data_IF_984758949261
#
_entry.id   IF_984758949261
#
_cell.length_a   1.000
_cell.length_b   1.000
_cell.length_c   1.000
_cell.angle_alpha   90.00
_cell.angle_beta   90.00
_cell.angle_gamma   90.00
#
_symmetry.space_group_name_H-M   'P 1'
#
loop_
_entity.id
_entity.type
_entity.pdbx_description
1 polymer ?
#
# COMPACT_ATOMS: atom_id res chain seq x y z
N UNK A 1 10.63 14.60 58.76
CA UNK A 1 9.39 13.66 58.50
C UNK A 1 8.83 14.00 57.07
N UNK A 2 9.04 12.73 56.22
CA UNK A 2 9.13 12.66 54.89
C UNK A 2 8.16 12.06 54.77
N UNK A 3 6.58 12.42 54.21
CA UNK A 3 5.64 12.02 53.46
C UNK A 3 5.91 11.25 52.30
N UNK A 4 5.48 10.17 52.05
CA UNK A 4 6.02 9.27 51.06
C UNK A 4 4.20 8.73 50.68
N UNK A 5 4.17 9.82 49.48
CA UNK A 5 2.63 8.83 48.46
C UNK A 5 2.78 8.21 47.05
N UNK A 6 2.37 6.90 47.37
CA UNK A 6 2.40 6.88 45.95
C UNK A 6 1.56 6.52 45.10
N UNK A 7 1.71 6.78 44.00
CA UNK A 7 0.82 6.86 42.83
C UNK A 7 0.18 5.11 42.12
N UNK A 8 -0.33 4.68 41.75
CA UNK A 8 -0.59 3.43 41.06
C UNK A 8 -0.88 4.32 39.53
N UNK A 9 -1.31 3.42 38.68
CA UNK A 9 -1.70 3.15 37.46
C UNK A 9 -1.99 4.18 36.63
N UNK A 10 -1.80 4.33 35.38
CA UNK A 10 -1.74 3.51 34.46
C UNK A 10 -3.08 3.60 33.40
N UNK A 11 -3.07 4.09 32.42
CA UNK A 11 -4.09 4.26 31.24
C UNK A 11 -2.84 4.71 30.46
N UNK A 12 -3.42 3.96 29.06
CA UNK A 12 -3.27 4.07 28.13
C UNK A 12 -4.30 4.56 27.30
N UNK A 13 -3.95 5.21 25.93
CA UNK A 13 -4.54 5.52 24.76
C UNK A 13 -5.17 7.09 24.83
N UNK A 14 -5.14 7.53 23.22
CA UNK A 14 -5.09 8.17 22.57
C UNK A 14 -4.39 8.88 21.27
N UNK A 15 -3.65 8.29 20.42
CA UNK A 15 -2.91 8.70 19.57
C UNK A 15 -4.26 9.26 18.52
N UNK A 16 -5.01 10.30 18.42
CA UNK A 16 -5.85 10.91 17.32
C UNK A 16 -5.30 11.49 15.89
N UNK A 17 -5.05 10.09 14.96
CA UNK A 17 -4.33 10.74 14.07
C UNK A 17 -6.11 11.91 13.17
N UNK A 18 -5.49 12.19 12.82
CA UNK A 18 -6.38 13.52 12.22
C UNK A 18 -5.57 13.95 10.71
N UNK A 19 -6.01 13.30 10.16
CA UNK A 19 -5.19 13.65 8.12
C UNK A 19 -6.33 14.06 7.79
N UNK A 20 -6.40 15.38 7.49
CA UNK A 20 -7.02 16.42 6.66
C UNK A 20 -6.82 15.18 5.45
N UNK A 21 -7.23 15.35 4.47
CA UNK A 21 -6.60 15.47 2.85
C UNK A 21 -7.04 16.42 2.32
N UNK A 22 -6.52 17.34 1.79
CA UNK A 22 -6.90 18.57 0.84
C UNK A 22 -6.95 17.48 -0.58
N UNK A 23 -7.59 17.76 -1.59
CA UNK A 23 -7.70 17.70 -3.13
C UNK A 23 -7.59 18.53 -3.84
N UNK A 24 -6.05 18.91 -4.79
CA UNK A 24 -6.29 19.54 -5.91
C UNK A 24 -6.99 19.18 -7.00
N UNK A 25 -8.01 19.43 -7.60
CA UNK A 25 -8.53 19.58 -9.13
C UNK A 25 -7.59 19.83 -9.98
N UNK A 26 -7.19 18.61 -10.98
CA UNK A 26 -6.87 19.35 -11.92
C UNK A 26 -7.65 20.07 -13.30
N UNK A 27 -6.75 21.45 -13.38
CA UNK A 27 -7.73 22.71 -14.42
C UNK A 27 -7.48 22.05 -15.52
N UNK A 28 -8.22 21.96 -15.96
CA UNK A 28 -8.35 21.50 -18.12
C UNK A 28 -7.56 22.84 -18.67
N UNK A 29 -6.50 23.12 -19.17
CA UNK A 29 -6.32 23.97 -20.06
C UNK A 29 -6.48 23.52 -21.76
N UNK A 30 -7.32 24.69 -22.07
CA UNK A 30 -7.37 24.61 -23.51
C UNK A 30 -6.25 25.24 -24.26
N UNK A 31 -6.01 24.37 -25.40
CA UNK A 31 -5.65 25.15 -26.40
C UNK A 31 -6.19 26.14 -27.40
N UNK A 32 -5.54 27.22 -27.62
CA UNK A 32 -6.17 27.95 -28.51
C UNK A 32 -5.32 28.20 -29.33
N UNK A 33 -5.37 28.17 -30.54
CA UNK A 33 -4.33 28.74 -31.65
C UNK A 33 -4.85 29.64 -32.35
N UNK A 34 -3.35 30.52 -32.85
CA UNK A 34 -3.16 31.37 -33.81
C UNK A 34 -2.37 32.34 -33.58
N UNK A 35 -1.34 32.74 -34.86
CA UNK A 35 -0.87 33.50 -35.31
C UNK A 35 0.42 33.90 -34.54
N UNK A 36 1.47 34.57 -35.34
CA UNK A 36 1.44 34.96 -36.60
C UNK A 36 2.82 35.13 -37.23
N UNK A 37 2.96 35.26 -38.11
CA UNK A 37 3.54 35.70 -39.41
C UNK A 37 5.07 36.59 -39.36
N UNK A 38 6.39 36.02 -39.60
CA UNK A 38 7.07 36.69 -40.10
C UNK A 38 8.69 36.74 -40.82
N UNK A 39 8.50 36.66 -41.80
CA UNK A 39 9.34 36.43 -43.05
C UNK A 39 10.85 37.19 -42.58
N UNK A 40 12.05 37.11 -42.22
CA UNK A 40 13.01 37.86 -43.25
C UNK A 40 14.53 37.27 -43.85
N UNK A 41 14.78 37.45 -44.96
CA UNK A 41 15.84 36.94 -45.89
C UNK A 41 17.09 37.45 -45.48
N UNK A 42 18.26 36.64 -45.75
CA UNK A 42 19.54 37.23 -46.75
C UNK A 42 20.15 38.12 -45.77
N UNK A 43 21.18 37.45 -45.28
CA UNK A 43 22.66 38.19 -46.12
C UNK A 43 23.78 37.35 -45.84
N UNK A 44 25.01 37.06 -47.15
CA UNK A 44 26.12 36.60 -47.61
C UNK A 44 27.24 37.39 -46.96
N UNK A 45 28.21 36.51 -46.80
CA UNK A 45 29.79 37.47 -47.05
C UNK A 45 30.69 37.13 -45.55
N UNK A 46 31.58 36.43 -45.63
CA UNK A 46 33.08 36.14 -45.68
C UNK A 46 33.77 36.90 -44.69
N UNK A 47 35.53 36.29 -44.68
CA UNK A 47 36.31 37.00 -44.27
C UNK A 47 36.65 36.73 -42.52
N UNK A 48 37.66 35.77 -42.33
CA UNK A 48 39.08 36.35 -42.37
C UNK A 48 39.90 37.58 -41.52
N UNK A 49 40.32 36.78 -40.11
CA UNK A 49 41.86 36.76 -39.67
C UNK A 49 41.73 37.25 -37.96
N UNK A 50 42.98 36.37 -37.85
CA UNK A 50 43.16 36.10 -36.47
C UNK A 50 43.55 37.35 -35.62
N UNK A 51 43.66 36.57 -34.10
CA UNK A 51 44.48 37.56 -33.23
C UNK A 51 45.17 36.44 -32.15
N UNK A 52 46.44 36.96 -31.81
CA UNK A 52 47.49 36.27 -30.64
C UNK A 52 46.76 37.31 -29.46
N UNK A 53 47.13 36.20 -28.37
CA UNK A 53 47.07 36.55 -27.02
C UNK A 53 47.06 35.39 -25.52
N UNK A 54 48.60 35.02 -25.75
CA UNK A 54 48.76 34.31 -24.66
C UNK A 54 47.95 34.70 -23.58
N UNK A 55 47.94 33.12 -22.88
CA UNK A 55 48.30 32.63 -21.43
C UNK A 55 48.88 31.42 -21.30
N UNK A 56 49.55 31.04 -20.89
CA UNK A 56 50.65 30.87 -20.57
C UNK A 56 50.42 30.29 -19.00
N UNK A 57 49.95 28.93 -18.63
CA UNK A 57 49.96 27.98 -17.07
C UNK A 57 50.70 27.40 -17.29
N UNK A 58 52.19 27.73 -16.43
CA UNK A 58 53.12 26.50 -16.72
C UNK A 58 52.65 24.93 -16.76
N UNK A 59 53.34 24.24 -17.91
CA UNK A 59 53.89 22.82 -17.64
C UNK A 59 54.47 22.61 -16.60
N UNK A 60 54.72 22.12 -15.93
CA UNK A 60 55.96 21.60 -15.17
C UNK A 60 56.01 20.52 -15.57
N UNK A 61 56.88 20.01 -16.33
CA UNK A 61 57.92 18.51 -16.80
C UNK A 61 57.68 17.78 -15.84
N UNK A 62 56.87 16.94 -15.83
CA UNK A 62 57.08 15.39 -14.60
C UNK A 62 57.36 14.27 -15.61
N UNK A 63 58.33 13.70 -15.14
CA UNK A 63 58.94 12.48 -16.07
C UNK A 63 57.11 11.42 -16.52
N UNK A 64 57.35 10.99 -18.10
CA UNK A 64 56.33 9.95 -18.48
C UNK A 64 56.44 8.85 -17.63
N UNK A 65 55.27 8.43 -17.29
CA UNK A 65 54.55 7.11 -17.06
C UNK A 65 53.27 7.69 -17.00
N UNK A 66 52.63 7.86 -18.14
CA UNK A 66 51.01 7.86 -18.12
C UNK A 66 50.27 6.41 -17.87
N UNK A 67 50.50 6.41 -16.76
CA UNK A 67 49.56 4.70 -15.95
C UNK A 67 48.16 4.90 -16.52
N UNK A 68 47.73 4.40 -17.05
CA UNK A 68 46.44 4.07 -17.58
C UNK A 68 45.26 3.94 -16.18
N UNK A 69 44.31 4.68 -15.92
CA UNK A 69 43.62 4.42 -14.90
C UNK A 69 43.13 3.00 -14.84
N UNK A 70 42.92 2.85 -16.19
CA UNK A 70 42.49 1.20 -16.18
C UNK A 70 43.50 0.25 -15.12
N UNK A 71 44.95 0.34 -15.01
CA UNK A 71 45.71 -0.44 -14.68
C UNK A 71 45.70 -0.15 -13.13
N UNK A 72 45.09 1.16 -12.92
CA UNK A 72 45.36 1.93 -11.18
C UNK A 72 44.11 1.83 -10.64
N UNK A 73 43.26 0.72 -10.33
CA UNK A 73 41.78 1.04 -9.74
C UNK A 73 42.08 1.76 -8.12
N UNK A 74 43.04 1.83 -7.52
CA UNK A 74 42.71 2.70 -6.43
C UNK A 74 42.72 4.33 -6.63
N UNK A 75 43.50 4.63 -7.68
CA UNK A 75 43.23 6.00 -8.71
C UNK A 75 41.88 5.82 -8.99
N UNK A 76 41.28 5.25 -9.41
CA UNK A 76 39.51 5.07 -9.97
C UNK A 76 39.18 5.13 -8.84
N UNK A 77 38.91 4.29 -7.75
CA UNK A 77 38.55 4.23 -6.41
C UNK A 77 37.91 5.49 -5.90
N UNK A 78 38.97 6.23 -5.44
CA UNK A 78 39.82 7.51 -4.66
C UNK A 78 38.95 8.68 -5.43
N UNK A 79 38.73 8.29 -6.60
CA UNK A 79 38.52 9.48 -8.15
C UNK A 79 36.95 9.58 -8.03
N UNK A 80 36.19 8.65 -7.90
CA UNK A 80 34.80 8.29 -7.93
C UNK A 80 34.10 8.27 -6.19
N UNK A 81 34.88 8.20 -5.30
CA UNK A 81 34.10 8.96 -4.39
C UNK A 81 34.59 9.99 -3.75
N UNK A 82 34.87 10.89 -4.60
CA UNK A 82 34.97 12.23 -4.38
C UNK A 82 34.35 13.25 -5.55
N UNK A 83 34.08 12.14 -6.71
CA UNK A 83 33.28 13.16 -8.12
C UNK A 83 32.28 12.07 -8.85
N UNK A 84 31.93 12.45 -9.09
CA UNK A 84 30.28 11.82 -9.70
C UNK A 84 30.87 11.86 -11.20
N UNK A 85 31.82 12.17 -11.64
CA UNK A 85 32.48 11.70 -12.81
C UNK A 85 33.78 11.77 -13.59
N UNK A 86 34.15 10.83 -13.51
CA UNK A 86 35.95 10.67 -14.06
C UNK A 86 36.40 10.18 -15.14
N UNK A 87 36.93 11.40 -15.68
CA UNK A 87 37.68 10.83 -17.14
C UNK A 87 39.20 10.81 -17.02
N UNK A 88 39.39 9.70 -17.58
CA UNK A 88 40.82 9.13 -18.01
C UNK A 88 41.57 10.35 -18.77
N UNK A 89 42.76 10.69 -18.48
CA UNK A 89 43.89 11.68 -18.99
C UNK A 89 43.87 10.91 -20.31
N UNK A 90 44.00 9.76 -20.89
CA UNK A 90 44.23 9.43 -22.03
C UNK A 90 42.53 9.43 -22.93
N UNK A 91 41.79 10.07 -22.51
CA UNK A 91 40.46 10.19 -23.63
C UNK A 91 40.43 11.67 -24.06
N UNK A 92 40.60 11.69 -25.38
CA UNK A 92 40.45 12.70 -26.32
C UNK A 92 38.73 12.90 -26.64
N UNK A 93 37.69 11.96 -26.62
CA UNK A 93 36.54 12.17 -27.10
C UNK A 93 35.49 13.27 -26.32
N UNK A 94 36.11 13.20 -25.61
CA UNK A 94 35.78 14.25 -24.55
C UNK A 94 36.37 15.59 -24.51
N UNK A 95 35.43 16.68 -24.57
CA UNK A 95 35.72 18.38 -24.29
C UNK A 95 35.27 18.56 -23.05
N UNK A 96 36.47 19.46 -22.30
CA UNK A 96 36.10 19.82 -20.82
C UNK A 96 35.03 20.41 -20.82
N UNK A 97 33.94 21.22 -21.91
CA UNK A 97 32.92 21.39 -21.64
C UNK A 97 31.29 20.21 -22.06
N UNK A 98 32.16 19.35 -22.05
CA UNK A 98 31.38 17.75 -22.10
C UNK A 98 31.26 17.28 -20.67
N UNK A 99 32.26 17.47 -20.32
CA UNK A 99 32.93 17.11 -18.58
C UNK A 99 32.23 17.98 -17.90
N UNK A 100 32.17 18.91 -17.81
CA UNK A 100 31.20 19.75 -17.11
C UNK A 100 29.60 19.56 -17.33
N UNK A 101 29.28 19.31 -17.97
CA UNK A 101 27.80 19.01 -18.77
C UNK A 101 27.26 17.63 -18.00
N UNK A 102 28.36 16.78 -18.21
CA UNK A 102 27.85 15.30 -17.66
C UNK A 102 28.28 15.19 -16.60
N UNK A 103 29.13 16.45 -15.61
CA UNK A 103 28.95 16.21 -13.77
C UNK A 103 27.75 16.54 -13.60
N UNK A 104 27.10 17.77 -14.30
CA UNK A 104 25.66 18.44 -13.90
C UNK A 104 24.66 17.38 -14.29
N UNK A 105 24.71 16.55 -15.05
CA UNK A 105 23.53 15.77 -15.16
C UNK A 105 24.07 14.40 -14.35
N UNK A 106 24.83 14.06 -14.06
CA UNK A 106 25.03 13.30 -13.29
C UNK A 106 24.51 13.31 -11.67
N UNK A 107 24.67 14.62 -11.00
CA UNK A 107 24.84 14.89 -9.95
C UNK A 107 23.06 15.49 -9.93
N UNK A 108 22.66 15.75 -11.13
CA UNK A 108 20.56 16.18 -11.57
C UNK A 108 19.65 14.83 -11.54
N UNK A 109 19.44 13.97 -10.70
CA UNK A 109 18.68 13.04 -10.88
C UNK A 109 18.60 11.99 -9.83
N UNK A 110 17.44 11.29 -9.97
CA UNK A 110 17.65 10.08 -9.09
C UNK A 110 16.69 9.07 -9.77
N UNK A 111 17.55 7.86 -9.85
CA UNK A 111 18.98 7.59 -8.40
C UNK A 111 19.81 8.39 -9.52
N UNK A 112 20.40 8.62 -8.39
CA UNK A 112 22.15 9.32 -9.29
C UNK A 112 23.23 8.60 -9.80
N UNK A 113 23.95 9.43 -10.84
CA UNK A 113 24.84 8.76 -11.65
C UNK A 113 26.28 8.55 -11.06
N UNK A 114 27.06 7.62 -11.52
CA UNK A 114 28.51 7.51 -11.10
C UNK A 114 29.03 7.52 -12.74
N UNK A 115 30.01 8.23 -13.34
CA UNK A 115 30.21 8.10 -14.55
C UNK A 115 31.94 7.93 -14.60
N UNK A 116 31.91 6.97 -15.45
CA UNK A 116 33.25 6.33 -15.06
C UNK A 116 33.60 6.17 -16.82
N UNK A 117 34.82 7.50 -17.08
CA UNK A 117 35.69 7.19 -18.60
C UNK A 117 36.91 6.76 -18.70
N UNK A 118 36.97 5.52 -19.44
CA UNK A 118 38.67 5.31 -19.49
C UNK A 118 38.68 4.94 -20.71
N UNK A 119 40.51 5.28 -21.45
CA UNK A 119 41.02 5.35 -22.11
C UNK A 119 40.73 4.34 -22.85
N UNK A 120 41.03 3.19 -21.99
CA UNK A 120 41.63 1.63 -22.44
C UNK A 120 40.00 0.72 -21.94
N UNK A 121 40.30 -0.54 -22.20
CA UNK A 121 39.56 -1.83 -21.89
C UNK A 121 40.06 -2.06 -20.14
N UNK A 122 39.32 -2.41 -19.06
CA UNK A 122 39.69 -2.60 -18.03
C UNK A 122 40.58 -4.22 -18.30
N UNK A 123 41.76 -4.98 -17.83
CA UNK A 123 41.67 -6.14 -16.90
C UNK A 123 40.70 -6.86 -16.87
N UNK A 124 40.40 -7.98 -17.70
CA UNK A 124 39.19 -8.90 -16.72
C UNK A 124 37.44 -8.41 -17.42
N UNK A 125 37.54 -7.16 -18.24
CA UNK A 125 36.46 -6.90 -19.31
C UNK A 125 35.77 -5.90 -18.07
N UNK A 126 35.01 -4.63 -19.17
CA UNK A 126 34.48 -3.51 -18.75
C UNK A 126 33.11 -4.37 -17.34
N UNK A 127 32.35 -5.39 -18.40
CA UNK A 127 31.40 -5.94 -17.42
C UNK A 127 31.70 -6.05 -15.89
N UNK A 128 32.15 -7.27 -15.89
CA UNK A 128 32.97 -7.18 -14.40
C UNK A 128 33.52 -6.11 -13.89
N UNK A 129 34.58 -5.35 -14.08
CA UNK A 129 35.00 -4.57 -13.80
C UNK A 129 34.06 -3.30 -13.00
N UNK A 130 33.22 -3.12 -13.76
CA UNK A 130 32.17 -2.29 -13.39
C UNK A 130 31.20 -2.10 -12.27
N UNK A 131 30.84 -3.89 -12.37
CA UNK A 131 29.98 -4.83 -11.28
C UNK A 131 30.77 -4.33 -9.94
N UNK A 132 32.01 -5.32 -10.55
CA UNK A 132 33.18 -5.02 -8.83
C UNK A 132 33.09 -3.58 -8.72
N UNK A 133 33.24 -2.97 -9.15
CA UNK A 133 33.44 -1.30 -8.65
C UNK A 133 32.61 -0.66 -8.36
N UNK A 134 31.38 -0.92 -8.55
CA UNK A 134 29.87 -0.33 -7.93
C UNK A 134 29.65 -0.81 -6.79
N UNK A 135 30.11 -2.50 -6.63
CA UNK A 135 30.03 -3.16 -4.86
C UNK A 135 31.06 -2.64 -4.08
N UNK A 136 32.53 -2.54 -4.90
CA UNK A 136 33.57 -1.62 -3.61
C UNK A 136 33.32 -0.30 -3.30
N UNK A 137 32.25 0.51 -4.19
CA UNK A 137 31.64 1.87 -3.81
C UNK A 137 30.60 1.86 -2.72
N UNK A 138 30.17 0.62 -2.58
CA UNK A 138 28.82 0.61 -1.97
C UNK A 138 27.76 1.75 -2.56
N UNK A 139 27.77 1.49 -3.85
CA UNK A 139 26.83 2.53 -4.44
C UNK A 139 25.21 2.33 -4.30
N UNK A 140 24.97 1.03 -4.09
CA UNK A 140 23.36 0.77 -3.52
C UNK A 140 22.52 1.29 -4.69
N UNK A 141 21.78 1.65 -4.78
CA UNK A 141 20.67 1.84 -5.86
C UNK A 141 21.27 3.18 -6.68
N UNK A 142 22.67 3.65 -6.10
CA UNK A 142 22.70 4.65 -7.63
C UNK A 142 23.74 3.88 -8.70
N UNK A 143 23.70 4.50 -9.78
CA UNK A 143 23.77 3.88 -11.34
C UNK A 143 25.31 4.22 -11.15
N UNK A 144 26.46 2.91 -11.57
CA UNK A 144 27.53 3.14 -12.39
C UNK A 144 27.38 2.74 -13.85
N UNK A 145 28.01 3.87 -14.34
CA UNK A 145 28.77 3.65 -16.22
C UNK A 145 29.64 3.61 -16.14
N UNK A 146 30.37 3.00 -17.11
CA UNK A 146 31.67 2.92 -17.35
C UNK A 146 31.51 2.59 -18.85
N UNK A 147 32.24 3.99 -19.25
CA UNK A 147 32.93 4.07 -20.92
C UNK A 147 34.01 3.84 -21.52
N UNK A 148 33.93 3.03 -22.51
CA UNK A 148 35.46 2.54 -23.03
C UNK A 148 35.29 2.35 -24.02
N UNK A 149 36.29 2.66 -24.93
CA UNK A 149 36.76 2.94 -27.08
C UNK A 149 35.67 1.57 -27.54
N UNK A 150 35.70 0.57 -26.57
CA UNK A 150 35.14 -1.32 -27.21
C UNK A 150 33.78 -1.19 -26.65
N UNK A 151 33.00 -0.06 -25.96
CA UNK A 151 31.98 0.20 -25.89
C UNK A 151 31.28 0.41 -24.39
N UNK A 152 30.24 0.30 -23.85
CA UNK A 152 29.91 0.64 -22.41
C UNK A 152 29.25 -0.63 -21.66
N UNK A 153 29.31 -0.08 -20.44
CA UNK A 153 28.77 -1.00 -19.17
C UNK A 153 28.19 -0.64 -18.09
N UNK A 154 27.03 -0.65 -17.91
CA UNK A 154 26.61 -0.14 -16.46
C UNK A 154 25.95 -1.12 -15.21
N UNK A 155 25.64 -0.68 -14.09
CA UNK A 155 25.37 -1.53 -13.36
C UNK A 155 24.63 -0.70 -12.16
N UNK A 156 23.41 -1.36 -11.57
CA UNK A 156 22.64 -0.61 -10.60
C UNK A 156 21.98 -1.27 -9.52
N UNK A 157 21.83 -1.47 -8.27
CA UNK A 157 21.02 -2.24 -7.54
C UNK A 157 19.44 -2.30 -8.01
N UNK A 158 18.91 -1.07 -8.34
CA UNK A 158 18.06 -0.82 -8.31
C UNK A 158 17.40 -1.01 -9.92
N UNK A 159 17.85 -1.67 -10.73
CA UNK A 159 16.95 -2.30 -11.78
C UNK A 159 18.07 -3.81 -11.96
N UNK A 160 17.21 -4.99 -12.88
CA UNK A 160 17.67 -6.01 -13.06
C UNK A 160 18.98 -6.08 -14.01
N UNK A 161 19.45 -7.01 -14.24
CA UNK A 161 20.38 -7.48 -15.24
C UNK A 161 20.25 -7.34 -16.86
N UNK A 162 19.04 -7.58 -16.89
CA UNK A 162 18.37 -7.94 -18.00
C UNK A 162 17.67 -6.51 -18.51
N UNK A 163 17.29 -5.49 -17.68
CA UNK A 163 16.79 -3.91 -17.61
C UNK A 163 17.79 -3.13 -17.82
N UNK A 164 19.07 -3.12 -17.27
CA UNK A 164 20.38 -2.51 -17.69
C UNK A 164 20.60 -2.80 -19.05
N UNK A 165 20.73 -4.34 -19.11
CA UNK A 165 21.84 -4.60 -20.83
C UNK A 165 20.15 -4.23 -21.63
N UNK A 166 19.01 -3.98 -21.63
CA UNK A 166 18.29 -3.37 -22.94
C UNK A 166 18.64 -1.71 -22.54
N UNK A 167 18.34 -1.54 -21.53
CA UNK A 167 18.68 0.04 -21.50
C UNK A 167 20.22 0.81 -22.44
N UNK A 168 21.10 -0.42 -21.67
CA UNK A 168 22.75 -0.23 -22.74
C UNK A 168 22.73 -0.23 -24.15
N UNK A 169 21.85 -1.07 -24.54
CA UNK A 169 21.53 -1.72 -26.18
C UNK A 169 20.81 -0.43 -26.83
N UNK A 170 19.90 -0.10 -25.87
CA UNK A 170 19.19 1.26 -26.36
C UNK A 170 20.01 2.13 -26.45
N UNK A 171 21.00 2.64 -25.70
CA UNK A 171 21.59 3.43 -25.53
C UNK A 171 23.08 3.44 -26.83
N UNK A 172 23.48 2.19 -27.21
CA UNK A 172 24.46 2.27 -28.44
C UNK A 172 24.27 2.80 -29.53
N UNK A 173 23.06 3.31 -29.80
CA UNK A 173 23.61 3.94 -31.24
C UNK A 173 23.51 5.42 -30.90
N UNK A 174 23.11 6.14 -29.70
CA UNK A 174 24.00 7.01 -29.71
C UNK A 174 25.10 7.43 -29.22
N UNK A 175 25.67 6.41 -28.16
CA UNK A 175 27.37 6.68 -28.65
C UNK A 175 28.63 6.76 -29.42
N UNK A 176 27.49 5.99 -30.58
CA UNK A 176 28.29 6.23 -32.24
C UNK A 176 28.12 7.80 -32.57
N UNK A 177 27.11 8.33 -32.02
CA UNK A 177 27.64 9.53 -32.10
C UNK A 177 28.20 10.74 -31.49
N UNK A 178 28.10 10.66 -30.09
CA UNK A 178 28.78 11.26 -29.15
C UNK A 178 28.80 10.06 -27.73
N UNK A 179 29.85 10.19 -27.15
CA UNK A 179 29.90 9.87 -25.95
C UNK A 179 28.72 10.64 -24.62
N UNK A 180 29.19 11.86 -24.72
CA UNK A 180 28.13 12.33 -24.17
C UNK A 180 26.32 11.98 -24.07
N UNK A 181 25.93 12.38 -25.37
CA UNK A 181 25.06 11.91 -25.78
C UNK A 181 24.35 10.28 -25.49
N UNK A 182 25.75 9.39 -25.56
CA UNK A 182 25.37 8.17 -25.14
C UNK A 182 24.99 8.50 -23.75
N UNK A 183 25.64 8.54 -23.18
CA UNK A 183 25.74 8.69 -21.63
C UNK A 183 24.45 9.44 -20.98
N UNK A 184 24.02 10.33 -21.52
CA UNK A 184 22.77 11.25 -21.02
C UNK A 184 21.51 10.57 -21.87
N UNK A 185 21.72 9.81 -22.69
CA UNK A 185 20.42 9.07 -23.07
C UNK A 185 20.20 7.52 -22.22
N UNK A 186 21.14 6.75 -21.78
CA UNK A 186 21.23 5.65 -20.97
C UNK A 186 20.73 6.01 -19.49
N UNK A 187 21.79 7.22 -19.18
CA UNK A 187 21.75 7.89 -18.24
C UNK A 187 19.99 8.19 -17.78
N UNK A 188 19.02 8.68 -18.77
CA UNK A 188 17.91 9.70 -18.63
C UNK A 188 16.83 7.82 -18.78
N UNK A 189 17.25 6.88 -19.59
CA UNK A 189 16.72 5.63 -19.46
C UNK A 189 16.64 4.83 -18.10
N UNK A 190 17.46 4.85 -17.45
CA UNK A 190 17.84 4.35 -16.44
C UNK A 190 16.89 4.96 -15.21
N UNK A 191 17.56 6.69 -15.46
CA UNK A 191 16.39 7.56 -14.27
C UNK A 191 14.80 6.93 -14.87
N UNK A 192 14.21 6.86 -15.76
CA UNK A 192 12.89 6.59 -16.22
C UNK A 192 12.64 5.45 -15.44
N UNK A 193 12.97 4.07 -15.72
CA UNK A 193 12.72 3.06 -15.44
C UNK A 193 12.88 2.81 -13.73
N UNK A 194 13.56 3.34 -13.19
CA UNK A 194 13.48 3.15 -11.78
C UNK A 194 12.14 4.06 -11.18
N UNK A 195 11.97 5.61 -11.88
CA UNK A 195 10.85 6.25 -11.72
C UNK A 195 9.65 5.19 -11.61
N UNK A 196 9.56 4.80 -12.59
CA UNK A 196 8.41 3.88 -13.09
C UNK A 196 7.87 2.79 -12.24
N UNK A 197 8.91 2.43 -11.54
CA UNK A 197 8.73 1.11 -10.69
C UNK A 197 8.44 1.50 -9.60
N UNK A 198 8.87 3.09 -9.10
CA UNK A 198 8.30 3.38 -7.93
C UNK A 198 6.85 3.75 -8.17
N UNK A 199 6.58 4.36 -8.79
CA UNK A 199 4.75 4.80 -8.99
C UNK A 199 4.30 3.26 -9.28
N UNK A 200 4.46 2.00 -9.82
CA UNK A 200 3.67 0.77 -9.85
C UNK A 200 4.12 0.36 -8.06
N UNK A 201 4.75 0.29 -7.51
CA UNK A 201 4.87 0.19 -6.37
C UNK A 201 3.47 1.04 -5.31
N UNK A 202 3.96 2.47 -5.50
CA UNK A 202 2.50 3.02 -4.64
C UNK A 202 1.67 2.78 -5.43
N UNK A 203 1.15 2.67 -7.03
CA UNK A 203 -0.01 2.36 -7.26
C UNK A 203 -0.78 1.26 -6.81
N UNK A 204 0.22 -0.20 -6.38
CA UNK A 204 -0.21 -1.32 -5.76
C UNK A 204 -0.42 -1.09 -3.91
N UNK A 205 0.32 -0.48 -3.95
CA UNK A 205 -0.21 0.15 -2.37
C UNK A 205 -1.16 0.91 -1.84
N UNK A 206 -1.33 1.44 -2.44
CA UNK A 206 -2.96 2.58 -2.67
C UNK A 206 -4.27 1.58 -3.19
N UNK A 207 -3.65 0.86 -4.26
CA UNK A 207 -5.02 -0.32 -4.55
C UNK A 207 -5.20 -1.16 -3.35
N UNK A 208 -4.26 -1.79 -2.59
CA UNK A 208 -4.57 -2.60 -1.17
C UNK A 208 -5.08 -1.81 -0.31
N UNK A 209 -4.67 -0.74 -0.13
CA UNK A 209 -5.69 0.34 0.97
C UNK A 209 -7.13 0.11 0.64
N UNK A 210 -7.64 0.54 -0.50
CA UNK A 210 -8.95 0.45 -1.00
C UNK A 210 -9.25 -0.35 -1.00
N UNK A 211 -8.89 -1.88 -1.57
CA UNK A 211 -9.93 -2.97 -1.25
C UNK A 211 -10.03 -3.35 0.43
N UNK A 212 -8.60 -3.14 1.20
CA UNK A 212 -9.13 -3.00 2.52
C UNK A 212 -9.93 -2.19 2.83
N UNK A 213 -10.51 -1.25 2.75
CA UNK A 213 -11.32 0.05 3.47
C UNK A 213 -12.79 -0.40 3.03
N UNK A 214 -12.82 -1.21 1.32
CA UNK A 214 -13.56 -1.92 0.88
C UNK A 214 -14.57 -3.00 1.28
N UNK A 215 -13.78 -3.60 2.34
CA UNK A 215 -13.68 -5.01 2.59
C UNK A 215 -14.35 -4.94 4.38
N UNK A 216 -13.76 -3.84 4.86
CA UNK A 216 -14.22 -3.11 5.69
C UNK A 216 -15.82 -2.78 6.10
N UNK A 217 -15.77 -1.57 4.97
CA UNK A 217 -17.18 -1.05 4.77
C UNK A 217 -18.00 -2.16 4.47
N UNK A 218 -17.93 -3.20 3.60
CA UNK A 218 -18.76 -3.89 3.10
C UNK A 218 -19.20 -4.82 4.62
N UNK A 219 -18.84 -5.61 5.78
CA UNK A 219 -18.46 -5.81 6.51
C UNK A 219 -19.12 -5.54 7.87
N UNK A 220 -19.11 -3.98 7.86
CA UNK A 220 -19.71 -3.37 8.33
C UNK A 220 -21.49 -3.32 8.19
N UNK A 221 -21.44 -3.09 6.86
CA UNK A 221 -22.67 -3.06 6.31
C UNK A 221 -23.48 -4.55 6.06
N UNK A 222 -22.65 -5.70 6.70
CA UNK A 222 -23.58 -6.89 6.24
C UNK A 222 -23.89 -7.29 8.14
N UNK A 223 -23.14 -6.26 8.74
CA UNK A 223 -23.64 -6.79 10.53
C UNK A 223 -24.78 -5.81 10.62
N UNK A 224 -24.67 -4.52 10.42
CA UNK A 224 -26.34 -3.84 10.56
C UNK A 224 -27.31 -4.44 9.71
N UNK A 225 -27.28 -5.53 8.43
CA UNK A 225 -28.50 -6.05 8.23
C UNK A 225 -28.21 -6.85 9.19
N UNK A 226 -27.53 -7.78 9.58
CA UNK A 226 -27.73 -8.81 10.38
C UNK A 226 -28.20 -8.37 11.71
N UNK A 227 -28.04 -7.60 12.19
CA UNK A 227 -28.55 -6.90 13.17
C UNK A 227 -29.59 -6.22 12.86
N UNK A 228 -30.42 -5.82 11.67
CA UNK A 228 -31.85 -5.13 11.61
C UNK A 228 -33.21 -6.16 11.19
N UNK A 229 -32.36 -7.54 10.86
CA UNK A 229 -32.61 -8.83 11.08
C UNK A 229 -33.18 -9.37 12.23
N UNK A 230 -32.68 -9.81 13.29
CA UNK A 230 -32.36 -9.97 14.39
C UNK A 230 -33.31 -9.15 15.08
N UNK A 231 -33.21 -8.24 15.25
CA UNK A 231 -34.18 -6.92 15.88
C UNK A 231 -35.41 -7.17 15.75
N UNK A 232 -35.84 -7.23 13.96
CA UNK A 232 -36.89 -7.43 13.66
C UNK A 232 -37.64 -8.55 14.51
N UNK A 233 -36.87 -10.02 13.78
CA UNK A 233 -37.36 -10.96 14.51
C UNK A 233 -37.65 -10.82 15.77
N UNK A 234 -36.74 -10.07 17.11
CA UNK A 234 -36.89 -10.41 18.46
C UNK A 234 -38.17 -9.15 18.89
N UNK A 235 -38.44 -8.22 18.15
CA UNK A 235 -39.98 -7.70 18.09
C UNK A 235 -40.87 -8.29 17.85
N UNK A 236 -41.21 -9.17 16.40
CA UNK A 236 -42.09 -9.75 16.21
C UNK A 236 -42.69 -10.70 17.26
N UNK A 237 -41.63 -11.59 17.61
CA UNK A 237 -41.65 -12.39 18.99
C UNK A 237 -42.30 -11.60 20.20
N UNK A 238 -41.93 -10.79 20.47
CA UNK A 238 -42.18 -10.08 21.30
C UNK A 238 -43.49 -9.11 21.49
N UNK A 239 -44.10 -9.05 20.38
CA UNK A 239 -44.92 -8.11 20.21
C UNK A 239 -46.30 -9.47 20.54
N UNK A 240 -46.06 -11.05 19.56
CA UNK A 240 -46.73 -12.41 19.88
C UNK A 240 -46.80 -12.18 21.43
N UNK A 241 -45.66 -12.50 22.22
CA UNK A 241 -45.60 -12.51 23.26
C UNK A 241 -45.92 -11.71 24.71
N UNK A 242 -46.71 -10.36 24.41
CA UNK A 242 -47.16 -9.63 24.82
C UNK A 242 -49.10 -10.36 24.53
N UNK A 243 -49.36 -10.62 23.49
CA UNK A 243 -50.99 -11.32 23.08
C UNK A 243 -51.34 -12.06 24.15
N UNK A 244 -50.19 -13.37 23.98
CA UNK A 244 -49.87 -14.10 24.83
C UNK A 244 -49.77 -14.13 26.46
N UNK A 245 -49.29 -13.19 26.89
CA UNK A 245 -49.32 -13.40 28.26
C UNK A 245 -50.19 -12.31 28.68
N UNK A 246 -51.24 -11.31 27.77
CA UNK A 246 -52.38 -10.88 28.30
C UNK A 246 -53.85 -12.21 28.22
N UNK A 247 -53.58 -13.07 27.70
CA UNK A 247 -54.76 -14.28 27.66
C UNK A 247 -53.78 -15.03 28.92
N UNK A 248 -52.86 -14.86 28.68
CA UNK A 248 -52.21 -15.97 30.04
C UNK A 248 -52.40 -15.46 31.29
N UNK A 249 -52.46 -14.23 31.56
CA UNK A 249 -53.45 -13.14 32.78
C UNK A 249 -54.47 -13.57 33.10
N UNK A 250 -54.92 -13.70 32.56
CA UNK A 250 -56.79 -13.87 32.51
C UNK A 250 -57.12 -15.39 33.31
N UNK A 251 -56.37 -16.48 32.43
CA UNK A 251 -56.27 -17.60 33.09
C UNK A 251 -55.95 -17.96 34.32
N UNK A 252 -54.47 -17.75 34.26
CA UNK A 252 -54.17 -17.60 35.34
C UNK A 252 -54.75 -17.06 36.93
N UNK A 253 -55.35 -15.92 36.69
CA UNK A 253 -56.11 -15.21 37.38
C UNK A 253 -57.46 -16.74 37.92
N UNK A 254 -57.77 -16.70 36.91
CA UNK A 254 -59.14 -17.79 37.46
C UNK A 254 -58.60 -19.55 37.86
N UNK A 255 -57.00 -19.41 37.53
CA UNK A 255 -56.62 -20.88 38.09
C UNK A 255 -56.48 -20.91 39.68
N UNK A 256 -56.67 -21.99 40.25
CA UNK A 256 -56.63 -22.16 41.63
C UNK A 256 -55.04 -23.17 41.47
N UNK A 257 -54.35 -23.46 40.60
CA UNK A 257 -52.89 -23.95 40.84
C UNK A 257 -52.05 -23.09 40.98
N UNK A 258 -51.23 -23.44 42.22
CA UNK A 258 -50.06 -22.40 42.66
C UNK A 258 -49.03 -22.58 41.38
N UNK A 259 -48.85 -23.63 40.99
CA UNK A 259 -47.66 -23.28 40.02
C UNK A 259 -48.01 -22.83 38.55
N UNK A 260 -49.68 -22.52 38.03
CA UNK A 260 -49.66 -21.60 36.74
C UNK A 260 -49.29 -20.57 37.14
N UNK A 261 -49.84 -20.03 38.26
CA UNK A 261 -49.27 -18.94 38.94
C UNK A 261 -48.11 -18.09 38.79
N UNK A 262 -47.24 -19.54 39.56
CA UNK A 262 -45.62 -19.06 39.56
C UNK A 262 -45.10 -18.85 38.11
N UNK A 263 -45.52 -20.16 37.06
CA UNK A 263 -44.91 -19.66 35.94
C UNK A 263 -45.45 -18.14 34.89
N UNK A 264 -46.44 -18.08 35.34
CA UNK A 264 -47.31 -17.05 34.43
C UNK A 264 -45.84 -15.90 35.25
N UNK A 265 -45.79 -15.88 36.71
CA UNK A 265 -45.04 -14.55 37.61
C UNK A 265 -43.67 -14.26 36.42
N UNK A 266 -43.09 -15.59 36.45
CA UNK A 266 -42.14 -15.52 35.76
C UNK A 266 -42.10 -15.06 34.54
N UNK A 267 -42.70 -15.62 33.36
CA UNK A 267 -42.90 -15.26 32.08
C UNK A 267 -43.16 -13.67 32.12
N UNK A 268 -44.21 -13.23 33.19
CA UNK A 268 -44.27 -11.63 32.59
C UNK A 268 -42.95 -11.10 32.98
N UNK A 269 -42.09 -11.79 34.58
CA UNK A 269 -40.92 -10.85 34.37
C UNK A 269 -39.40 -10.46 33.61
N UNK A 270 -40.04 -11.98 32.79
CA UNK A 270 -39.19 -12.21 31.60
C UNK A 270 -39.03 -11.35 31.03
N UNK A 271 -40.48 -11.11 30.16
CA UNK A 271 -41.09 -10.17 29.38
C UNK A 271 -40.50 -8.78 29.44
N UNK A 272 -40.43 -8.33 30.61
CA UNK A 272 -40.39 -6.96 30.97
C UNK A 272 -39.00 -6.88 30.71
N UNK A 273 -37.83 -7.97 31.42
CA UNK A 273 -36.01 -8.05 30.29
C UNK A 273 -36.47 -8.22 29.05
N UNK A 274 -37.00 -8.80 28.42
CA UNK A 274 -37.18 -9.03 26.71
C UNK A 274 -37.33 -7.64 26.06
N UNK A 275 -38.41 -6.69 26.67
CA UNK A 275 -38.57 -5.56 26.49
C UNK A 275 -37.77 -4.40 26.72
N UNK A 276 -36.84 -4.94 27.69
CA UNK A 276 -35.98 -3.37 28.01
C UNK A 276 -34.34 -3.61 26.96
N UNK A 277 -34.04 -5.24 26.91
CA UNK A 277 -33.38 -5.96 26.19
C UNK A 277 -33.48 -5.40 24.89
N UNK A 278 -34.62 -5.23 23.94
CA UNK A 278 -34.95 -4.75 22.82
C UNK A 278 -34.66 -3.60 22.71
N UNK A 279 -35.48 -2.42 23.43
CA UNK A 279 -35.14 -1.10 23.69
C UNK A 279 -33.56 -0.48 23.33
N UNK A 280 -32.74 -1.41 24.20
CA UNK A 280 -31.35 -1.18 24.35
C UNK A 280 -30.13 -1.73 23.45
N UNK A 281 -30.67 -2.25 22.79
CA UNK A 281 -30.19 -3.13 21.72
C UNK A 281 -29.41 -2.49 20.63
N UNK A 282 -28.25 -2.30 20.48
CA UNK A 282 -27.21 -1.45 19.48
C UNK A 282 -26.32 -2.44 19.10
N UNK A 283 -25.95 -3.60 19.56
CA UNK A 283 -24.98 -4.71 18.90
C UNK A 283 -25.71 -6.13 18.85
N UNK A 284 -25.51 -7.09 17.61
CA UNK A 284 -25.95 -8.03 17.36
C UNK A 284 -25.87 -8.87 18.00
N UNK A 285 -24.67 -9.08 19.49
CA UNK A 285 -25.05 -9.81 20.54
C UNK A 285 -26.46 -9.35 21.50
N UNK A 286 -26.80 -8.12 21.49
CA UNK A 286 -27.68 -7.45 22.57
C UNK A 286 -28.87 -7.74 21.91
N UNK A 287 -29.22 -7.95 20.24
CA UNK A 287 -30.25 -8.36 19.30
C UNK A 287 -30.65 -10.12 19.63
N UNK A 288 -29.32 -10.69 19.68
CA UNK A 288 -29.27 -12.37 19.98
C UNK A 288 -29.86 -12.40 21.80
N UNK A 289 -29.05 -11.40 22.27
CA UNK A 289 -29.73 -12.00 23.65
C UNK A 289 -31.07 -11.99 23.87
N UNK A 290 -31.91 -10.60 23.54
CA UNK A 290 -33.21 -10.12 23.66
C UNK A 290 -34.06 -11.40 22.98
N UNK A 291 -33.65 -11.98 21.53
CA UNK A 291 -34.14 -12.87 21.20
C UNK A 291 -34.15 -14.54 21.91
N UNK A 292 -33.57 -14.26 22.27
CA UNK A 292 -33.25 -15.64 23.20
C UNK A 292 -34.24 -15.88 24.96
N UNK A 293 -34.21 -14.50 25.27
CA UNK A 293 -35.23 -14.08 26.27
C UNK A 293 -36.72 -14.25 26.03
N UNK A 294 -37.01 -13.78 24.89
CA UNK A 294 -38.20 -14.03 24.00
C UNK A 294 -38.74 -15.78 23.76
N UNK A 295 -37.47 -16.55 23.58
CA UNK A 295 -37.72 -17.72 23.14
C UNK A 295 -37.87 -18.39 25.20
N UNK A 296 -37.47 -17.90 25.75
CA UNK A 296 -37.36 -18.34 27.33
C UNK A 296 -38.54 -17.73 27.80
N UNK A 297 -38.98 -16.85 27.88
CA UNK A 297 -40.80 -16.28 28.17
C UNK A 297 -41.63 -17.05 27.39
N UNK A 298 -41.41 -17.78 26.13
CA UNK A 298 -42.35 -18.05 25.33
C UNK A 298 -42.34 -19.59 26.38
N UNK A 299 -41.60 -20.49 26.60
CA UNK A 299 -41.85 -21.77 26.66
C UNK A 299 -42.07 -21.81 28.19
N UNK A 300 -42.25 -20.26 29.00
CA UNK A 300 -42.72 -20.48 30.23
C UNK A 300 -44.08 -20.21 30.52
N UNK A 301 -44.41 -19.53 29.29
CA UNK A 301 -45.96 -19.88 29.38
C UNK A 301 -46.35 -21.03 28.31
N UNK A 302 -45.83 -21.96 27.74
CA UNK A 302 -46.42 -23.29 27.49
C UNK A 302 -46.04 -23.71 28.09
N UNK A 303 -45.20 -23.53 29.43
CA UNK A 303 -45.44 -25.00 30.61
C UNK A 303 -46.68 -24.25 31.67
N UNK A 304 -46.84 -23.36 31.65
CA UNK A 304 -48.27 -22.59 32.37
C UNK A 304 -49.16 -23.13 31.99
N UNK A 305 -49.23 -23.25 30.54
CA UNK A 305 -50.58 -23.41 29.96
C UNK A 305 -50.58 -25.33 30.11
N UNK A 306 -49.13 -26.12 29.48
CA UNK A 306 -49.54 -27.64 30.15
C UNK A 306 -49.96 -27.96 31.66
N UNK A 307 -49.15 -26.99 32.94
CA UNK A 307 -49.58 -27.24 34.05
C UNK A 307 -51.08 -26.65 34.68
N UNK A 308 -51.98 -25.92 34.05
CA UNK A 308 -53.20 -25.30 33.89
C UNK A 308 -53.99 -26.50 32.75
N UNK A 309 -53.64 -27.23 32.42
CA UNK A 309 -55.07 -27.82 31.43
C UNK A 309 -55.55 -29.35 32.32
N UNK A 310 -56.91 -29.56 32.03
CA UNK A 310 -57.32 -30.56 33.31
C UNK A 310 -56.69 -32.21 33.02
N UNK A 311 -56.69 -32.32 33.99
CA UNK A 311 -55.76 -33.91 33.84
C UNK A 311 -56.49 -35.11 33.18
N UNK A 312 -57.95 -34.55 32.71
CA UNK A 312 -58.57 -36.02 31.82
C UNK A 312 -58.83 -35.73 30.76
N UNK A 313 -57.78 -34.41 30.22
CA UNK A 313 -57.39 -34.21 28.76
C UNK A 313 -56.28 -35.13 28.34
N UNK A 314 -55.48 -35.62 29.08
CA UNK A 314 -54.17 -36.35 28.18
C UNK A 314 -54.57 -37.96 28.93
N UNK A 315 -55.25 -38.49 29.16
CA UNK A 315 -55.41 -39.78 29.57
C UNK A 315 -56.12 -40.83 28.22
N UNK A 316 -57.04 -40.35 27.28
CA UNK A 316 -58.14 -40.84 27.14
C UNK A 316 -57.27 -41.34 25.03
N UNK A 317 -56.07 -41.29 25.19
CA UNK A 317 -55.31 -41.84 24.14
C UNK A 317 -54.84 -43.53 24.31
N UNK A 318 -54.47 -43.79 24.96
CA UNK A 318 -53.97 -45.33 25.37
C UNK A 318 -54.84 -46.64 25.33
N UNK A 319 -55.80 -46.84 24.97
CA UNK A 319 -56.31 -47.94 24.56
C UNK A 319 -57.17 -48.83 23.84
N UNK A 320 -56.67 -48.66 22.37
CA UNK A 320 -57.17 -49.33 21.05
C UNK A 320 -56.19 -50.09 21.43
N UNK A 321 -56.64 -51.91 21.73
CA UNK A 321 -55.92 -52.83 21.39
C UNK A 321 -57.13 -53.05 20.31
N UNK A 322 -56.01 -53.45 18.79
CA UNK A 322 -56.80 -54.27 17.80
C UNK A 322 -57.11 -55.62 18.40
N UNK A 323 -58.46 -56.26 18.82
CA UNK A 323 -58.73 -57.23 19.59
C UNK A 323 -58.54 -58.42 17.86
N UNK A 324 -57.14 -58.90 17.91
CA UNK A 324 -57.10 -60.31 17.44
C UNK A 324 -58.62 -61.16 17.33
N UNK A 325 -59.46 -61.45 16.74
CA UNK A 325 -60.40 -62.20 16.36
C UNK A 325 -60.18 -63.32 15.33
N UNK A 326 -59.62 -64.07 15.08
CA UNK A 326 -59.10 -65.23 13.95
C UNK A 326 -60.35 -65.68 13.68
N UNK A 327 -60.73 -66.18 12.19
CA UNK A 327 -61.25 -67.22 11.56
C UNK A 327 -62.32 -68.09 12.02
N UNK A 328 -63.31 -68.07 11.33
CA UNK A 328 -63.51 -69.38 10.85
C UNK A 328 -64.76 -69.08 9.39
#
# INVERSE_FOLDING_TARGET
>A
MVSRRRFPGGRAGLISFMLMAALPLPGIARLDAAGNDGMRLNRVAQADRPTRGSFSIAQRPGPATESSLAEDEEAVVRGLQQEDVLVDAGVTRLTADDERALEAFAENGRPKLKILVLAEEPAGGRASFTLNLHRYLSLGETALVVVTPEGVSAHSEALSREEMQRLTDDAAPEFALSWRQGIEHLGNGIRAEVRARSVRARAALLAFVLAVALLLSWRALQRRRELERVLAEARDRAAELAQAIHEAETDARLSQDPRVKEYYAQASQRFVETNAALESATTLADARRALALAQETARLLERARESGAPPDAASNSSSFSPSDNGQK
#
